data_IF_029103562272
#
_entry.id   IF_029103562272
#
_cell.length_a   1.000
_cell.length_b   1.000
_cell.length_c   1.000
_cell.angle_alpha   90.00
_cell.angle_beta   90.00
_cell.angle_gamma   90.00
#
_symmetry.space_group_name_H-M   'P 1'
#
loop_
_entity.id
_entity.type
_entity.pdbx_description
1 polymer ?
#
# COMPACT_ATOMS: atom_id res chain seq x y z
N UNK A 1 -11.71 72.37 17.56
CA UNK A 1 -12.33 71.58 16.69
C UNK A 1 -11.03 70.94 15.90
N UNK A 2 -10.09 70.97 15.51
CA UNK A 2 -9.01 70.44 15.43
C UNK A 2 -8.38 69.02 15.58
N UNK A 3 -8.44 68.99 16.51
CA UNK A 3 -7.81 68.04 17.65
C UNK A 3 -8.51 66.47 16.64
N UNK A 4 -9.46 65.93 16.72
CA UNK A 4 -10.30 65.14 16.04
C UNK A 4 -10.22 64.75 14.87
N UNK A 5 -9.41 65.14 13.68
CA UNK A 5 -8.82 65.12 12.14
C UNK A 5 -7.68 63.91 12.53
N UNK A 6 -6.92 64.35 13.71
CA UNK A 6 -5.46 63.84 13.13
C UNK A 6 -5.69 62.25 13.90
N UNK A 7 -6.25 61.94 14.71
CA UNK A 7 -6.79 60.46 15.25
C UNK A 7 -7.63 59.64 14.28
N UNK A 8 -8.65 60.82 13.09
CA UNK A 8 -9.37 59.55 12.16
C UNK A 8 -8.66 59.48 10.91
N UNK A 9 -7.41 59.87 10.81
CA UNK A 9 -6.71 59.35 9.63
C UNK A 9 -5.80 58.25 9.73
N UNK A 10 -5.02 58.16 11.08
CA UNK A 10 -4.86 57.31 11.70
C UNK A 10 -5.33 55.83 11.68
N UNK A 11 -6.40 56.14 12.32
CA UNK A 11 -7.71 54.89 12.22
C UNK A 11 -7.97 54.66 10.53
N UNK A 12 -7.72 55.67 9.69
CA UNK A 12 -8.15 54.63 8.19
C UNK A 12 -6.97 54.14 8.10
N UNK A 13 -6.13 54.94 8.23
CA UNK A 13 -4.38 54.13 7.74
C UNK A 13 -4.09 52.87 8.04
N UNK A 14 -4.55 52.71 9.88
CA UNK A 14 -4.63 51.22 10.02
C UNK A 14 -5.56 50.44 9.68
N UNK A 15 -6.50 50.86 9.35
CA UNK A 15 -8.03 49.80 8.76
C UNK A 15 -7.07 49.49 7.49
N UNK A 16 -6.88 50.19 6.60
CA UNK A 16 -6.31 50.12 5.02
C UNK A 16 -5.37 48.96 5.23
N UNK A 17 -4.30 49.04 6.02
CA UNK A 17 -3.46 48.46 6.45
C UNK A 17 -3.28 47.06 6.83
N UNK A 18 -4.59 47.04 7.90
CA UNK A 18 -5.73 45.41 7.88
C UNK A 18 -6.10 45.09 6.87
N UNK A 19 -6.87 45.93 6.18
CA UNK A 19 -7.28 45.53 5.24
C UNK A 19 -6.28 44.61 4.18
N UNK A 20 -5.48 45.00 4.09
CA UNK A 20 -3.98 44.49 3.06
C UNK A 20 -3.41 43.52 3.07
N UNK A 21 -3.12 43.47 4.24
CA UNK A 21 -2.75 42.12 5.05
C UNK A 21 -3.60 41.06 5.08
N UNK A 22 -5.05 41.36 5.30
CA UNK A 22 -6.27 40.13 5.43
C UNK A 22 -6.22 39.55 3.76
N UNK A 23 -6.13 41.10 2.83
CA UNK A 23 -6.51 40.37 1.94
C UNK A 23 -5.04 39.48 0.86
N UNK A 24 -3.79 39.86 1.66
CA UNK A 24 -2.74 39.08 1.14
C UNK A 24 -2.81 37.74 1.77
N UNK A 25 -3.50 37.80 2.99
CA UNK A 25 -3.54 35.94 3.72
C UNK A 25 -4.79 35.23 3.14
N UNK A 26 -5.86 35.93 2.76
CA UNK A 26 -6.99 35.32 1.67
C UNK A 26 -6.16 34.63 0.17
N UNK A 27 -5.38 35.79 -0.31
CA UNK A 27 -4.74 35.56 -1.48
C UNK A 27 -3.81 33.68 -1.36
N UNK A 28 -3.03 34.31 -0.68
CA UNK A 28 -2.04 33.44 -0.35
C UNK A 28 -2.40 32.10 0.37
N UNK A 29 -3.56 31.79 0.72
CA UNK A 29 -4.68 30.58 1.33
C UNK A 29 -5.04 30.45 0.22
N UNK A 30 -5.98 31.10 -0.79
CA UNK A 30 -6.42 30.52 -1.71
C UNK A 30 -5.42 29.63 -2.60
N UNK A 31 -4.63 30.84 -2.96
CA UNK A 31 -3.47 30.06 -3.80
C UNK A 31 -2.84 28.70 -3.16
N UNK A 32 -2.52 28.77 -2.08
CA UNK A 32 -2.07 27.39 -1.75
C UNK A 32 -3.18 26.38 -1.88
N UNK A 33 -4.30 26.70 -1.15
CA UNK A 33 -5.40 25.95 -1.43
C UNK A 33 -5.87 25.34 -2.55
N UNK A 34 -5.87 25.77 -3.49
CA UNK A 34 -5.79 25.86 -5.13
C UNK A 34 -4.90 24.78 -5.18
N UNK A 35 -3.81 25.64 -5.12
CA UNK A 35 -2.58 24.11 -5.57
C UNK A 35 -2.61 22.79 -4.94
N UNK A 36 -2.85 22.51 -3.79
CA UNK A 36 -3.27 21.52 -2.79
C UNK A 36 -4.66 20.69 -3.58
N UNK A 37 -5.54 21.17 -3.69
CA UNK A 37 -6.49 20.62 -4.47
C UNK A 37 -6.48 20.31 -6.18
N UNK A 38 -6.02 20.92 -6.54
CA UNK A 38 -5.07 20.60 -8.31
C UNK A 38 -3.97 19.50 -7.86
N UNK A 39 -3.39 18.79 -6.75
CA UNK A 39 -2.33 18.10 -6.77
C UNK A 39 -3.19 16.77 -6.36
N UNK A 40 -3.86 17.44 -5.33
CA UNK A 40 -4.77 16.41 -5.02
C UNK A 40 -5.95 15.26 -6.13
N UNK A 41 -6.28 16.48 -6.56
CA UNK A 41 -6.82 15.50 -7.37
C UNK A 41 -6.29 15.34 -8.36
N UNK A 42 -5.41 15.07 -9.38
CA UNK A 42 -4.71 14.49 -9.69
C UNK A 42 -3.69 13.08 -9.56
N UNK A 43 -3.90 13.28 -8.18
CA UNK A 43 -3.25 12.01 -7.42
C UNK A 43 -4.20 11.28 -7.18
N UNK A 44 -5.36 11.45 -6.64
CA UNK A 44 -6.41 10.69 -6.23
C UNK A 44 -6.82 9.49 -7.45
N UNK A 45 -7.12 10.85 -8.96
CA UNK A 45 -7.58 9.77 -10.22
C UNK A 45 -6.34 8.75 -10.10
N UNK A 46 -5.29 8.87 -10.06
CA UNK A 46 -4.11 7.88 -10.14
C UNK A 46 -4.06 6.69 -9.23
N UNK A 47 -4.75 6.77 -7.91
CA UNK A 47 -4.98 5.93 -7.39
C UNK A 47 -6.19 5.07 -7.00
N UNK A 48 -7.39 5.38 -7.67
CA UNK A 48 -8.58 5.24 -7.86
C UNK A 48 -8.13 4.19 -9.11
N UNK A 49 -7.60 4.92 -10.44
CA UNK A 49 -7.42 3.87 -11.67
C UNK A 49 -6.57 2.21 -10.72
N UNK A 50 -5.54 2.35 -10.20
CA UNK A 50 -4.52 1.67 -9.19
C UNK A 50 -5.15 0.53 -8.61
N UNK A 51 -6.64 1.08 -7.75
CA UNK A 51 -7.64 0.61 -6.71
C UNK A 51 -8.09 -0.07 -7.75
N UNK A 52 -9.14 0.29 -8.37
CA UNK A 52 -9.88 -0.38 -9.52
C UNK A 52 -9.75 -2.08 -10.12
N UNK A 53 -8.28 -1.50 -11.11
CA UNK A 53 -7.49 -2.32 -11.92
C UNK A 53 -6.88 -2.85 -11.50
N UNK A 54 -6.09 -3.10 -10.24
CA UNK A 54 -5.28 -4.06 -10.02
C UNK A 54 -5.31 -4.16 -8.25
N UNK A 55 -5.24 -3.08 -7.41
CA UNK A 55 -5.76 -3.20 -6.38
C UNK A 55 -6.70 -4.39 -5.33
N UNK A 56 -7.74 -4.05 -5.62
CA UNK A 56 -9.00 -4.54 -5.24
C UNK A 56 -9.22 -6.18 -6.45
N UNK A 57 -9.18 -6.06 -7.29
CA UNK A 57 -9.24 -7.91 -7.92
C UNK A 57 -7.54 -8.65 -7.27
N UNK A 58 -7.03 -8.39 -7.37
CA UNK A 58 -5.67 -8.42 -6.39
C UNK A 58 -5.97 -9.36 -5.45
N UNK A 59 -6.26 -8.11 -4.73
CA UNK A 59 -6.99 -8.28 -2.93
C UNK A 59 -7.92 -9.39 -2.87
N UNK A 60 -9.15 -9.25 -3.62
CA UNK A 60 -10.21 -10.25 -3.66
C UNK A 60 -9.73 -11.63 -3.60
N UNK A 61 -9.03 -11.75 -4.96
CA UNK A 61 -8.26 -12.85 -5.35
C UNK A 61 -7.73 -13.90 -4.10
N UNK A 62 -6.39 -12.73 -3.35
CA UNK A 62 -5.93 -13.18 -2.36
C UNK A 62 -6.66 -13.88 -1.09
N UNK A 63 -7.81 -12.41 -0.83
CA UNK A 63 -8.08 -12.37 0.21
C UNK A 63 -9.18 -13.84 0.20
N UNK A 64 -9.87 -14.27 -0.69
CA UNK A 64 -10.39 -15.43 -1.17
C UNK A 64 -10.12 -17.07 -0.77
N UNK A 65 -8.74 -16.71 -1.45
CA UNK A 65 -7.37 -17.92 -1.29
C UNK A 65 -7.56 -18.22 0.16
N UNK A 66 -7.05 -17.26 0.85
CA UNK A 66 -7.02 -17.48 2.37
C UNK A 66 -7.94 -18.07 3.20
N UNK A 67 -9.52 -17.16 2.88
CA UNK A 67 -10.43 -17.74 3.43
C UNK A 67 -10.83 -18.98 3.19
N UNK A 68 -10.36 -19.61 1.44
CA UNK A 68 -10.77 -20.92 1.55
C UNK A 68 -9.81 -22.33 2.14
N UNK A 69 -8.29 -21.40 2.28
CA UNK A 69 -7.23 -22.49 3.09
C UNK A 69 -7.83 -22.60 4.36
N UNK A 70 -8.26 -21.54 4.60
CA UNK A 70 -8.41 -21.43 6.23
C UNK A 70 -9.83 -22.51 7.05
N UNK A 71 -10.69 -22.28 5.44
CA UNK A 71 -12.04 -23.16 6.20
C UNK A 71 -11.75 -24.41 5.55
N UNK A 72 -11.24 -24.84 5.02
CA UNK A 72 -10.47 -26.62 4.90
C UNK A 72 -9.93 -27.04 5.54
N UNK A 73 -8.60 -26.03 6.52
CA UNK A 73 -7.93 -26.35 7.53
C UNK A 73 -8.60 -26.54 8.84
N UNK A 74 -10.16 -25.66 8.73
CA UNK A 74 -10.66 -25.82 9.99
C UNK A 74 -11.71 -26.97 10.05
N UNK A 75 -12.15 -27.17 8.80
CA UNK A 75 -13.03 -28.48 8.79
C UNK A 75 -11.97 -29.82 8.45
N UNK A 76 -10.57 -29.89 8.23
CA UNK A 76 -9.41 -31.31 8.50
C UNK A 76 -9.61 -30.87 10.08
N UNK A 77 -8.87 -30.38 10.69
CA UNK A 77 -8.74 -30.15 11.96
C UNK A 77 -9.55 -31.06 13.07
N UNK A 78 -11.30 -30.82 12.81
CA UNK A 78 -12.45 -30.75 12.99
C UNK A 78 -12.24 -32.69 12.62
N UNK A 79 -11.83 -33.33 11.73
CA UNK A 79 -12.31 -34.65 11.41
C UNK A 79 -11.17 -35.54 11.85
N UNK A 80 -11.08 -36.29 12.91
CA UNK A 80 -10.24 -37.37 13.25
C UNK A 80 -10.05 -38.73 12.42
N UNK A 81 -10.25 -38.40 11.39
CA UNK A 81 -9.37 -39.40 10.42
C UNK A 81 -8.11 -39.54 9.68
N UNK A 82 -7.27 -41.32 9.76
CA UNK A 82 -5.58 -40.91 9.70
C UNK A 82 -5.30 -40.74 8.01
N UNK A 83 -6.45 -40.73 7.32
CA UNK A 83 -6.74 -40.27 5.50
C UNK A 83 -6.76 -39.42 5.38
N UNK A 84 -7.22 -38.43 6.34
CA UNK A 84 -7.12 -36.70 6.38
C UNK A 84 -6.31 -35.84 6.94
N UNK A 85 -5.07 -36.75 8.13
CA UNK A 85 -4.36 -35.94 8.68
C UNK A 85 -3.31 -35.86 7.71
N UNK A 86 -2.81 -36.42 6.01
CA UNK A 86 -2.04 -35.42 5.14
C UNK A 86 -2.61 -34.86 4.05
N UNK A 87 -3.62 -34.43 4.45
CA UNK A 87 -4.35 -33.41 3.82
C UNK A 87 -4.48 -32.41 4.69
N UNK A 88 -4.45 -32.20 5.88
CA UNK A 88 -4.22 -31.47 6.98
C UNK A 88 -3.06 -30.41 6.77
N UNK A 89 -1.77 -31.30 6.75
CA UNK A 89 -0.24 -31.13 6.71
C UNK A 89 -0.48 -30.22 5.58
N UNK A 90 -0.66 -31.04 4.35
CA UNK A 90 -0.96 -30.05 2.94
C UNK A 90 -2.19 -28.62 2.94
N UNK A 91 -2.91 -28.53 3.99
CA UNK A 91 -3.92 -27.48 3.96
C UNK A 91 -3.31 -26.43 4.85
N UNK A 92 -2.27 -27.00 5.71
CA UNK A 92 -1.79 -25.98 6.83
C UNK A 92 -0.38 -25.02 6.04
N UNK A 93 -0.04 -26.28 5.07
CA UNK A 93 1.43 -25.60 4.14
C UNK A 93 1.23 -24.33 3.36
N UNK A 94 -0.19 -25.12 2.48
CA UNK A 94 -0.98 -23.74 1.90
C UNK A 94 -1.15 -22.66 2.30
N UNK A 95 -1.96 -22.94 3.39
CA UNK A 95 -2.11 -21.29 4.64
C UNK A 95 -1.04 -20.68 4.95
N UNK A 96 -0.09 -21.28 5.08
CA UNK A 96 0.82 -20.20 5.73
C UNK A 96 1.90 -19.71 4.64
N UNK A 97 1.89 -20.53 3.39
CA UNK A 97 2.38 -19.73 2.31
C UNK A 97 1.56 -18.78 1.54
N UNK A 98 -0.13 -19.47 1.38
CA UNK A 98 -0.48 -17.80 1.10
C UNK A 98 -0.62 -17.18 2.32
N UNK A 99 -0.65 -16.79 3.60
CA UNK A 99 -0.17 -15.89 4.41
C UNK A 99 0.88 -15.07 4.32
N UNK A 100 1.97 -15.64 4.02
CA UNK A 100 3.30 -14.84 3.33
C UNK A 100 3.83 -14.04 2.44
N UNK A 101 2.99 -14.45 1.49
CA UNK A 101 2.56 -13.43 0.14
C UNK A 101 2.07 -11.89 0.61
N UNK A 102 2.94 -10.80 0.11
CA UNK A 102 2.49 -9.97 0.25
C UNK A 102 1.70 -9.37 -0.76
N UNK A 103 1.31 -8.22 -1.08
CA UNK A 103 0.45 -7.45 -1.95
C UNK A 103 1.68 -6.94 -2.77
N UNK A 104 2.36 -6.28 -2.35
CA UNK A 104 4.05 -5.85 -3.07
C UNK A 104 5.08 -6.77 -3.58
N UNK A 105 4.86 -8.36 -3.42
CA UNK A 105 5.23 -9.33 -4.33
C UNK A 105 4.62 -9.75 -5.74
N UNK A 106 3.58 -9.37 -5.29
CA UNK A 106 2.46 -10.21 -6.52
C UNK A 106 2.23 -9.19 -7.39
N UNK A 107 2.12 -7.82 -7.05
CA UNK A 107 1.58 -6.75 -7.81
C UNK A 107 2.78 -6.40 -9.14
N UNK A 108 2.02 -5.77 -10.59
CA UNK A 108 2.66 -5.45 -11.37
C UNK A 108 3.73 -4.15 -10.84
N UNK A 109 4.64 -3.88 -11.44
CA UNK A 109 5.92 -2.88 -11.26
C UNK A 109 5.01 -1.75 -12.16
N UNK A 110 4.92 -0.37 -11.41
CA UNK A 110 4.12 0.49 -11.47
C UNK A 110 5.60 1.08 -12.68
N UNK A 111 5.73 0.78 -13.56
CA UNK A 111 6.32 1.22 -14.55
C UNK A 111 6.62 2.94 -14.41
N UNK A 112 4.96 3.73 -14.81
CA UNK A 112 4.88 4.34 -15.07
C UNK A 112 5.44 5.44 -13.70
N UNK A 113 4.79 4.91 -12.63
CA UNK A 113 5.24 5.65 -11.36
C UNK A 113 6.97 5.59 -11.12
N UNK A 114 7.64 4.32 -11.25
CA UNK A 114 9.35 3.96 -11.50
C UNK A 114 9.92 5.20 -12.43
N UNK A 115 9.66 5.51 -13.08
CA UNK A 115 9.72 6.47 -14.28
C UNK A 115 9.70 8.06 -13.43
N UNK A 116 8.68 8.17 -13.16
CA UNK A 116 8.19 9.34 -12.21
C UNK A 116 9.29 9.90 -11.32
N UNK A 117 9.28 8.80 -10.59
CA UNK A 117 9.84 8.85 -9.27
C UNK A 117 11.51 9.09 -9.75
N UNK A 118 11.73 8.14 -10.46
CA UNK A 118 13.32 8.65 -11.10
C UNK A 118 13.84 10.43 -11.33
N UNK A 119 12.73 10.64 -12.65
CA UNK A 119 12.23 12.06 -13.09
C UNK A 119 12.83 12.56 -12.34
N UNK A 120 12.01 13.33 -11.36
CA UNK A 120 12.07 13.69 -9.62
C UNK A 120 13.55 13.61 -9.16
N UNK A 121 14.07 12.57 -8.83
CA UNK A 121 15.15 12.21 -8.54
C UNK A 121 16.14 13.14 -9.31
N UNK A 122 16.18 13.13 -10.61
CA UNK A 122 17.17 13.55 -11.51
C UNK A 122 16.83 14.98 -11.57
N UNK A 123 15.56 15.72 -10.60
CA UNK A 123 15.40 17.09 -10.87
C UNK A 123 16.09 17.72 -9.58
N UNK A 124 15.97 17.01 -8.64
CA UNK A 124 16.14 17.50 -7.44
C UNK A 124 17.51 17.77 -7.27
N UNK A 125 18.18 16.56 -7.86
CA UNK A 125 19.82 16.31 -8.18
C UNK A 125 20.56 17.74 -8.63
N UNK A 126 19.68 18.62 -9.45
CA UNK A 126 19.37 19.93 -9.72
C UNK A 126 19.13 21.24 -9.04
N UNK A 127 18.28 21.12 -8.12
CA UNK A 127 17.45 22.33 -7.80
C UNK A 127 17.57 21.93 -5.87
N UNK A 128 18.72 22.57 -5.45
CA UNK A 128 18.76 22.54 -3.71
C UNK A 128 17.87 23.94 -3.74
N UNK A 129 16.30 23.68 -3.37
CA UNK A 129 15.77 24.18 -2.52
C UNK A 129 13.95 23.61 -2.45
N UNK A 130 14.51 23.08 -1.06
CA UNK A 130 12.80 23.35 -0.30
C UNK A 130 11.18 22.53 -0.90
N UNK A 131 11.37 21.85 -1.63
CA UNK A 131 10.36 21.45 -1.88
C UNK A 131 10.23 19.38 -0.47
N UNK A 132 9.18 19.97 0.09
CA UNK A 132 9.59 18.83 1.43
C UNK A 132 8.48 17.91 0.56
N UNK A 133 8.89 16.72 0.06
CA UNK A 133 8.43 15.56 -0.64
C UNK A 133 8.02 14.32 0.45
N UNK A 134 6.63 14.87 1.15
CA UNK A 134 6.66 13.81 2.59
C UNK A 134 5.80 12.77 1.95
N UNK A 135 5.24 12.63 1.10
CA UNK A 135 4.47 11.79 0.15
C UNK A 135 5.29 10.43 0.24
N UNK A 136 6.56 10.49 0.99
CA UNK A 136 7.46 8.86 -0.14
C UNK A 136 7.52 8.57 1.71
N UNK A 137 7.85 9.40 2.49
CA UNK A 137 8.70 8.40 3.49
C UNK A 137 7.45 7.24 4.66
N UNK A 138 6.37 7.63 4.47
CA UNK A 138 5.76 6.18 4.71
C UNK A 138 5.62 5.09 4.07
N UNK A 139 5.92 5.16 2.48
CA UNK A 139 6.72 4.29 1.70
C UNK A 139 7.63 3.58 1.61
N UNK A 140 8.86 4.48 2.00
CA UNK A 140 10.12 4.32 2.25
C UNK A 140 10.20 3.26 3.75
N UNK A 141 9.83 4.31 5.11
CA UNK A 141 9.65 3.44 5.81
C UNK A 141 8.89 1.91 6.01
N UNK A 142 7.72 1.76 5.24
CA UNK A 142 6.86 0.59 4.99
C UNK A 142 8.15 -0.98 4.09
N UNK A 143 8.79 -0.25 3.04
CA UNK A 143 9.58 -0.84 2.52
C UNK A 143 11.01 -1.49 3.43
N UNK A 144 11.08 -0.47 4.59
CA UNK A 144 12.65 -0.91 5.60
C UNK A 144 11.89 -1.65 6.15
N UNK A 145 10.77 -1.94 7.11
CA UNK A 145 9.90 -2.63 7.82
C UNK A 145 9.78 -4.65 7.15
N UNK A 146 9.60 -4.01 5.52
CA UNK A 146 9.19 -5.08 5.08
C UNK A 146 10.59 -5.83 4.68
N UNK A 147 12.01 -5.22 4.13
CA UNK A 147 13.16 -5.58 3.97
C UNK A 147 13.73 -6.49 5.70
N UNK A 148 13.48 -6.14 6.86
CA UNK A 148 14.08 -6.42 8.03
C UNK A 148 13.08 -7.13 8.16
N UNK A 149 12.08 -7.73 7.97
CA UNK A 149 11.52 -8.64 7.98
C UNK A 149 11.90 -10.00 7.05
N UNK A 150 12.18 -9.97 5.92
CA UNK A 150 12.57 -10.47 5.00
C UNK A 150 13.97 -10.80 5.52
N UNK A 151 14.86 -9.98 6.01
CA UNK A 151 16.59 -10.18 6.74
C UNK A 151 16.06 -11.16 8.05
N UNK A 152 14.97 -11.06 8.86
CA UNK A 152 14.67 -11.94 10.31
C UNK A 152 14.03 -13.25 9.82
N UNK A 153 13.51 -13.14 9.12
CA UNK A 153 12.96 -14.57 8.39
C UNK A 153 13.93 -15.72 7.91
N UNK A 154 15.27 -14.82 7.20
CA UNK A 154 16.71 -15.41 6.58
C UNK A 154 17.37 -15.83 8.12
N UNK A 155 17.27 -14.86 9.13
CA UNK A 155 18.16 -15.64 10.43
C UNK A 155 17.56 -16.51 11.55
N UNK A 156 16.08 -16.35 11.23
CA UNK A 156 15.25 -17.26 11.98
C UNK A 156 15.51 -18.66 11.46
N UNK A 157 15.85 -18.67 10.09
CA UNK A 157 15.52 -20.50 9.30
C UNK A 157 17.12 -20.31 9.58
N UNK A 158 17.77 -21.29 10.76
CA UNK A 158 19.35 -21.04 11.38
C UNK A 158 19.66 -22.14 10.36
N UNK A 159 21.09 -21.81 9.66
CA UNK A 159 22.39 -23.00 9.60
C UNK A 159 21.57 -24.60 9.38
N UNK A 160 20.49 -24.78 8.56
CA UNK A 160 20.28 -26.23 7.80
C UNK A 160 19.77 -26.16 6.61
N UNK A 161 20.88 -26.70 5.92
CA UNK A 161 20.83 -27.03 4.58
C UNK A 161 20.82 -25.90 3.49
N UNK A 162 22.12 -25.80 2.93
CA UNK A 162 22.24 -25.12 1.36
C UNK A 162 21.09 -25.80 0.21
N UNK A 163 20.02 -24.95 0.76
CA UNK A 163 19.76 -25.53 -0.96
C UNK A 163 17.80 -25.13 -0.84
N UNK A 164 17.82 -23.60 -0.72
CA UNK A 164 16.25 -22.94 -1.82
C UNK A 164 16.57 -21.68 -1.18
N UNK A 165 17.62 -20.63 -2.18
CA UNK A 165 17.19 -19.17 -1.94
C UNK A 165 15.56 -18.83 -1.87
N UNK A 166 14.85 -18.50 -0.66
CA UNK A 166 13.90 -18.36 -0.58
C UNK A 166 13.55 -17.09 -1.47
N UNK A 167 13.21 -17.22 -2.74
CA UNK A 167 13.06 -15.97 -3.85
C UNK A 167 11.50 -15.57 -3.03
N UNK A 168 11.48 -13.90 -3.49
CA UNK A 168 10.12 -13.85 -3.18
C UNK A 168 9.22 -14.06 -4.37
N UNK A 169 7.88 -14.30 -3.06
CA UNK A 169 6.69 -15.07 -3.61
C UNK A 169 6.57 -14.32 -4.70
N UNK A 170 6.07 -15.04 -5.96
CA UNK A 170 5.91 -14.60 -7.35
C UNK A 170 4.42 -14.71 -7.74
N UNK A 171 3.74 -13.87 -8.65
CA UNK A 171 2.28 -14.31 -8.93
C UNK A 171 2.01 -15.72 -9.49
N UNK A 172 2.94 -16.53 -10.50
CA UNK A 172 2.91 -17.75 -10.44
C UNK A 172 2.49 -18.57 -9.24
N UNK A 173 3.93 -18.84 -8.33
CA UNK A 173 3.45 -19.25 -6.88
C UNK A 173 1.89 -19.14 -6.44
N UNK A 174 1.32 -18.03 -6.63
CA UNK A 174 -0.21 -18.19 -6.09
C UNK A 174 -0.93 -18.79 -6.94
N UNK A 175 -0.83 -18.87 -8.17
CA UNK A 175 -1.68 -19.61 -9.23
C UNK A 175 -1.24 -20.91 -9.21
N UNK A 176 -0.12 -21.42 -8.43
CA UNK A 176 0.35 -23.17 -8.18
C UNK A 176 -0.60 -23.11 -6.90
N UNK A 177 -0.41 -22.86 -6.19
CA UNK A 177 -1.16 -22.79 -4.81
C UNK A 177 -2.45 -23.06 -4.78
N UNK A 178 -3.04 -21.93 -5.95
CA UNK A 178 -4.71 -22.10 -6.05
C UNK A 178 -5.00 -23.59 -6.46
N UNK A 179 -4.13 -23.91 -7.26
CA UNK A 179 -4.40 -24.94 -8.30
C UNK A 179 -4.24 -26.18 -7.18
N UNK A 180 -3.35 -26.24 -6.58
CA UNK A 180 -3.18 -27.10 -5.06
C UNK A 180 -4.60 -26.72 -3.96
N UNK A 181 -4.67 -26.00 -3.78
CA UNK A 181 -5.82 -25.69 -2.72
C UNK A 181 -7.19 -26.19 -3.59
N UNK A 182 -7.61 -26.63 -4.88
CA UNK A 182 -8.73 -27.01 -5.69
C UNK A 182 -8.54 -28.46 -5.47
N UNK A 183 -7.27 -28.93 -5.79
CA UNK A 183 -7.09 -30.72 -5.51
C UNK A 183 -7.31 -31.21 -4.71
N UNK A 184 -6.67 -30.30 -3.61
CA UNK A 184 -6.93 -30.97 -2.11
C UNK A 184 -8.61 -31.13 -1.74
N UNK A 185 -9.70 -29.44 -2.27
CA UNK A 185 -10.71 -29.75 -2.09
C UNK A 185 -11.53 -30.70 -2.41
N UNK A 186 -10.92 -31.20 -3.82
CA UNK A 186 -11.97 -32.34 -4.35
C UNK A 186 -11.23 -33.64 -3.78
N UNK A 187 -9.86 -33.80 -3.45
CA UNK A 187 -9.44 -35.16 -2.71
C UNK A 187 -10.49 -34.97 -1.56
N UNK A 188 -10.92 -34.23 -0.73
CA UNK A 188 -11.56 -34.22 0.38
C UNK A 188 -13.16 -34.76 0.11
N UNK A 189 -13.84 -33.93 -0.96
CA UNK A 189 -15.01 -33.69 -1.23
C UNK A 189 -15.99 -32.69 -1.09
N UNK A 190 -15.22 -31.50 -1.10
CA UNK A 190 -15.83 -30.39 -0.97
C UNK A 190 -15.94 -29.38 -1.97
N UNK A 191 -16.91 -29.46 -3.50
CA UNK A 191 -16.94 -28.29 -4.27
C UNK A 191 -16.54 -26.91 -3.45
N UNK A 192 -15.16 -26.42 -4.06
CA UNK A 192 -15.08 -24.91 -3.77
C UNK A 192 -15.66 -24.10 -4.99
N UNK A 193 -16.98 -23.72 -5.16
CA UNK A 193 -17.28 -22.71 -6.07
C UNK A 193 -16.89 -21.32 -5.66
N UNK A 194 -16.09 -20.83 -6.62
CA UNK A 194 -14.85 -19.60 -7.45
C UNK A 194 -16.32 -18.78 -8.24
N UNK A 195 -16.82 -17.74 -7.72
CA UNK A 195 -17.15 -16.84 -8.68
C UNK A 195 -16.78 -15.35 -8.22
#
# INVERSE_FOLDING_TARGET
>A
MEDELLWNDDSRALQDSEWSKLSSDFTNAGYREGITAGKEGALQEGFDDGYAIVGAPLGRELGLLRGMASALLSFLSKTENIQKHAGLEEARDIASRLTDIRFSDIAPPDLEAERHAREHLEADRKADEDLDFDTNEGLKEKRAIESLEDMMKRMGAGVATSAEVQTRPTADDVQRLRKRLIALSESVGIALQWS
#
